data_IF_581036493588
#
_entry.id   IF_581036493588
#
_cell.length_a   1.000
_cell.length_b   1.000
_cell.length_c   1.000
_cell.angle_alpha   90.00
_cell.angle_beta   90.00
_cell.angle_gamma   90.00
#
_symmetry.space_group_name_H-M   'P 1'
#
loop_
_entity.id
_entity.type
_entity.pdbx_description
1 polymer ?
#
# COMPACT_ATOMS: atom_id res chain seq x y z
N UNK A 1 -2.65 -48.78 -1.04
CA UNK A 1 -4.11 -48.15 -0.70
C UNK A 1 -3.58 -46.90 -1.47
N UNK A 2 -3.89 -46.56 -2.31
CA UNK A 2 -3.77 -45.05 -2.93
C UNK A 2 -4.54 -43.93 -2.61
N UNK A 3 -4.60 -43.30 -1.86
CA UNK A 3 -5.41 -42.37 -1.45
C UNK A 3 -5.52 -41.34 -2.65
N UNK A 4 -6.25 -41.67 -3.41
CA UNK A 4 -6.91 -40.86 -4.73
C UNK A 4 -7.67 -39.43 -3.85
N UNK A 5 -6.91 -38.55 -3.45
CA UNK A 5 -7.17 -37.30 -3.33
C UNK A 5 -7.49 -36.61 -4.50
N UNK A 6 -8.36 -36.02 -4.94
CA UNK A 6 -9.28 -34.91 -6.08
C UNK A 6 -7.78 -33.73 -5.95
N UNK A 7 -7.12 -33.16 -6.70
CA UNK A 7 -6.52 -32.13 -6.44
C UNK A 7 -7.77 -30.73 -6.02
N UNK A 8 -8.50 -30.93 -6.34
CA UNK A 8 -9.82 -29.36 -5.94
C UNK A 8 -9.52 -29.62 -4.00
N UNK A 9 -9.83 -31.03 -3.45
CA UNK A 9 -9.44 -31.27 -2.28
C UNK A 9 -8.59 -30.74 -1.50
N UNK A 10 -7.55 -30.70 -2.64
CA UNK A 10 -5.96 -30.37 -2.14
C UNK A 10 -5.81 -28.95 -2.01
N UNK A 11 -6.32 -28.12 -2.97
CA UNK A 11 -6.08 -26.52 -3.21
C UNK A 11 -6.60 -26.29 -2.03
N UNK A 12 -8.04 -27.02 -1.40
CA UNK A 12 -8.80 -26.12 -0.50
C UNK A 12 -8.01 -26.32 0.90
N UNK A 13 -7.45 -27.28 1.21
CA UNK A 13 -6.93 -27.87 2.32
C UNK A 13 -5.45 -26.97 2.21
N UNK A 14 -4.73 -26.46 1.10
CA UNK A 14 -3.81 -25.92 1.27
C UNK A 14 -3.93 -24.27 1.44
N UNK A 15 -4.92 -23.93 0.63
CA UNK A 15 -5.54 -22.46 1.04
C UNK A 15 -6.29 -22.20 2.42
N UNK A 16 -6.36 -23.10 3.66
CA UNK A 16 -6.75 -23.19 4.61
C UNK A 16 -5.60 -23.19 5.28
N UNK A 17 -4.82 -23.68 5.39
CA UNK A 17 -3.98 -23.89 5.76
C UNK A 17 -2.66 -22.25 5.69
N UNK A 18 -2.60 -21.79 4.73
CA UNK A 18 -2.15 -20.75 3.86
C UNK A 18 -2.55 -19.38 4.79
N UNK A 19 -4.18 -19.57 4.74
CA UNK A 19 -4.71 -18.46 5.65
C UNK A 19 -4.68 -18.32 6.87
N UNK A 20 -4.79 -19.54 7.57
CA UNK A 20 -4.35 -20.12 8.98
C UNK A 20 -2.62 -19.56 9.74
N UNK A 21 -2.60 -19.60 8.94
CA UNK A 21 -0.48 -19.27 9.20
C UNK A 21 -0.43 -17.89 8.45
N UNK A 22 -1.12 -16.89 7.85
CA UNK A 22 -0.82 -15.67 7.30
C UNK A 22 -0.20 -15.54 6.20
N UNK A 23 0.03 -16.42 5.14
CA UNK A 23 0.22 -16.38 4.39
C UNK A 23 0.07 -15.91 3.09
N UNK A 24 -1.60 -15.81 3.12
CA UNK A 24 -2.67 -15.21 2.51
C UNK A 24 -2.92 -13.64 3.03
N UNK A 25 -2.54 -12.38 2.75
CA UNK A 25 -3.13 -11.26 3.34
C UNK A 25 -4.20 -10.64 3.45
N UNK A 26 -5.00 -10.91 4.67
CA UNK A 26 -5.82 -10.33 5.45
C UNK A 26 -6.82 -9.81 4.04
N UNK A 27 -6.18 -8.12 3.76
CA UNK A 27 -6.30 -7.39 3.04
C UNK A 27 -5.45 -7.10 1.83
N UNK A 28 -5.63 -7.24 0.78
CA UNK A 28 -4.94 -7.53 -0.95
C UNK A 28 -5.20 -5.54 -1.10
N UNK A 29 -3.65 -5.07 -0.90
CA UNK A 29 -3.39 -4.05 -1.27
C UNK A 29 -3.03 -3.80 -2.86
N UNK A 30 -2.79 -4.85 -3.42
CA UNK A 30 -1.88 -4.58 -4.89
C UNK A 30 -3.56 -4.22 -5.59
N UNK A 31 -3.26 -3.69 -6.74
CA UNK A 31 -4.69 -2.91 -7.33
C UNK A 31 -5.46 -2.03 -6.98
N UNK A 32 -4.99 -1.37 -5.65
CA UNK A 32 -6.10 -0.89 -4.80
C UNK A 32 -5.01 0.76 -4.90
N UNK A 33 -6.02 1.59 -4.82
CA UNK A 33 -5.78 2.98 -5.07
C UNK A 33 -6.68 3.60 -3.98
N UNK A 34 -6.17 4.72 -2.94
CA UNK A 34 -6.29 5.32 -1.64
C UNK A 34 -6.25 7.06 -2.14
N UNK A 35 -7.15 7.59 -0.88
CA UNK A 35 -6.73 9.03 -1.30
C UNK A 35 -5.64 9.56 -0.27
N UNK A 36 -4.96 10.86 -0.21
CA UNK A 36 -3.69 11.29 0.05
C UNK A 36 -4.29 11.50 1.66
N UNK A 37 -5.39 11.30 1.94
CA UNK A 37 -5.92 11.50 3.50
C UNK A 37 -5.77 10.47 4.03
N UNK A 38 -6.28 9.40 3.85
CA UNK A 38 -5.92 7.50 3.18
C UNK A 38 -4.40 7.50 4.13
N UNK A 39 -3.78 7.86 3.28
CA UNK A 39 -2.15 7.18 2.79
C UNK A 39 -1.85 8.06 3.86
N UNK A 40 -1.85 9.51 4.23
CA UNK A 40 -1.21 10.07 5.33
C UNK A 40 -1.40 9.19 6.68
N UNK A 41 -2.87 8.85 7.33
CA UNK A 41 -3.50 8.09 8.51
C UNK A 41 -2.63 7.11 8.44
N UNK A 42 -2.38 6.39 7.12
CA UNK A 42 -2.24 4.69 7.22
C UNK A 42 -0.13 4.49 7.40
N UNK A 43 0.46 5.53 6.75
CA UNK A 43 1.98 5.49 6.28
C UNK A 43 2.50 6.31 6.43
N UNK A 44 2.11 7.65 6.79
CA UNK A 44 2.53 9.41 7.64
C UNK A 44 2.36 9.80 8.94
N UNK A 45 1.48 9.14 9.60
CA UNK A 45 1.45 9.71 11.09
C UNK A 45 2.54 9.99 11.78
N UNK A 46 2.29 11.17 12.54
CA UNK A 46 0.87 11.77 13.06
C UNK A 46 0.53 13.13 12.14
N UNK A 47 1.92 12.87 10.91
CA UNK A 47 1.52 13.92 9.63
C UNK A 47 0.75 13.92 8.65
N UNK A 48 -0.23 15.35 8.59
CA UNK A 48 -1.74 15.70 7.95
C UNK A 48 -1.23 14.92 6.38
N UNK A 49 -1.96 15.64 5.49
CA UNK A 49 -2.05 15.66 3.50
C UNK A 49 -0.45 16.81 2.97
N UNK A 50 -0.81 18.12 3.96
CA UNK A 50 -0.14 19.11 3.40
C UNK A 50 1.49 18.70 3.33
N UNK A 51 2.13 17.74 4.89
CA UNK A 51 2.97 17.44 5.16
C UNK A 51 3.70 16.61 4.08
N UNK A 52 2.53 15.72 4.04
CA UNK A 52 3.05 14.45 3.29
C UNK A 52 3.41 15.07 1.47
N UNK A 53 2.42 16.23 0.85
CA UNK A 53 2.85 16.64 -0.12
C UNK A 53 4.33 17.64 -0.35
N UNK A 54 4.61 17.98 0.79
CA UNK A 54 5.71 18.71 1.19
C UNK A 54 7.28 18.20 0.94
N UNK A 55 6.90 17.28 2.07
CA UNK A 55 8.02 16.05 2.28
C UNK A 55 8.11 15.03 1.48
N UNK A 56 7.08 14.56 0.66
CA UNK A 56 6.92 13.13 0.14
C UNK A 56 7.01 13.08 -1.28
N UNK A 57 5.37 14.03 -1.45
CA UNK A 57 5.08 13.61 -2.91
C UNK A 57 5.52 14.71 -3.80
N UNK A 58 6.10 16.26 -3.22
CA UNK A 58 6.98 17.24 -3.96
C UNK A 58 8.23 16.76 -4.13
N UNK A 59 9.32 16.46 -2.83
CA UNK A 59 10.63 16.03 -3.31
C UNK A 59 10.87 14.87 -4.18
N UNK A 60 10.24 14.29 -3.59
CA UNK A 60 10.47 12.88 -4.57
C UNK A 60 9.94 12.40 -5.80
N UNK A 61 8.65 12.55 -6.11
CA UNK A 61 7.95 12.62 -7.30
C UNK A 61 8.04 10.94 -7.44
N UNK A 62 7.34 11.26 -6.98
CA UNK A 62 6.95 9.36 -7.04
C UNK A 62 6.11 8.81 -8.37
N UNK A 63 6.34 8.13 -8.88
CA UNK A 63 5.64 7.17 -9.71
C UNK A 63 4.08 6.19 -9.29
N UNK A 64 4.42 5.93 -8.21
CA UNK A 64 3.08 5.68 -8.11
C UNK A 64 1.78 6.67 -7.30
N UNK A 65 2.34 8.36 -7.55
CA UNK A 65 0.97 9.28 -7.21
C UNK A 65 1.00 9.91 -8.49
N UNK A 66 -0.35 9.27 -8.93
CA UNK A 66 -0.86 10.13 -10.30
C UNK A 66 -0.89 11.39 -9.94
N UNK A 67 -1.22 12.70 -10.61
CA UNK A 67 -1.34 14.04 -10.80
C UNK A 67 -0.96 14.47 -9.21
N UNK A 68 0.25 14.59 -8.98
CA UNK A 68 0.93 15.53 -7.55
C UNK A 68 0.21 17.15 -7.48
N UNK A 69 0.10 17.29 -8.88
CA UNK A 69 -0.44 18.92 -8.78
C UNK A 69 -1.60 19.01 -9.44
N UNK A 70 -2.79 18.14 -8.37
CA UNK A 70 -3.80 18.47 -9.48
C UNK A 70 -4.72 20.00 -9.46
N UNK A 71 -5.12 20.46 -10.18
CA UNK A 71 -5.73 21.82 -10.47
C UNK A 71 -7.01 21.53 -10.22
N UNK A 72 -7.85 22.69 -10.38
CA UNK A 72 -9.49 23.17 -9.99
C UNK A 72 -10.31 21.65 -10.51
N UNK A 73 -10.59 21.28 -9.49
CA UNK A 73 -11.52 19.57 -9.94
C UNK A 73 -10.67 18.67 -10.12
N UNK A 74 -9.30 18.26 -9.99
CA UNK A 74 -8.44 17.43 -10.64
C UNK A 74 -8.53 16.69 -9.06
N UNK A 75 -8.23 15.52 -9.45
CA UNK A 75 -8.03 14.23 -8.50
C UNK A 75 -6.79 13.86 -8.37
N UNK A 76 -6.08 13.57 -7.42
CA UNK A 76 -4.90 12.85 -7.09
C UNK A 76 -5.62 11.35 -6.68
N UNK A 77 -4.47 10.48 -7.14
CA UNK A 77 -4.91 9.68 -6.87
C UNK A 77 -3.29 8.37 -6.80
N UNK A 78 -3.44 7.62 -5.00
CA UNK A 78 -2.28 6.61 -4.97
C UNK A 78 -2.21 5.51 -5.26
N UNK A 79 -1.29 4.52 -5.62
CA UNK A 79 -1.55 3.51 -5.73
C UNK A 79 -0.91 2.60 -4.62
N UNK A 80 -1.62 2.07 -3.93
CA UNK A 80 -1.10 1.61 -2.48
C UNK A 80 -0.52 0.85 -2.27
N UNK A 81 -0.01 -0.22 -2.75
CA UNK A 81 0.89 -1.54 -2.51
C UNK A 81 2.34 -0.22 -2.89
N UNK A 82 2.51 -0.31 -4.53
CA UNK A 82 3.92 0.48 -4.42
C UNK A 82 4.29 1.48 -3.89
N UNK A 83 3.36 2.22 -3.17
CA UNK A 83 3.06 3.41 -2.13
C UNK A 83 4.20 2.77 -0.89
N UNK A 84 3.35 2.21 -0.36
CA UNK A 84 3.60 1.41 1.05
C UNK A 84 5.20 0.61 0.85
N UNK A 85 5.20 -0.18 -0.71
CA UNK A 85 6.78 -0.40 -0.67
C UNK A 85 7.87 0.63 -0.48
N UNK A 86 7.39 1.57 -1.20
CA UNK A 86 8.73 2.72 -1.47
C UNK A 86 8.47 3.25 0.10
N UNK A 87 7.16 3.46 0.72
CA UNK A 87 7.82 3.84 2.00
C UNK A 87 8.31 3.13 2.97
N UNK A 88 8.43 1.80 2.83
CA UNK A 88 9.33 0.81 3.53
C UNK A 88 11.00 1.32 3.46
N UNK A 89 11.16 1.39 2.16
CA UNK A 89 12.33 1.26 1.46
C UNK A 89 13.06 3.02 1.70
N UNK A 90 12.46 4.33 1.74
CA UNK A 90 13.08 4.99 1.93
C UNK A 90 12.62 5.63 2.92
N UNK A 91 12.09 5.38 4.42
CA UNK A 91 11.40 5.54 5.64
C UNK A 91 13.15 6.58 5.97
N UNK A 92 14.20 6.21 6.27
CA UNK A 92 15.10 6.84 6.92
C UNK A 92 15.72 8.11 5.85
N UNK A 93 15.23 8.10 4.56
CA UNK A 93 15.29 9.39 3.53
C UNK A 93 14.78 10.50 3.80
N UNK A 94 13.32 10.69 5.03
CA UNK A 94 12.65 11.20 4.83
C UNK A 94 12.80 11.92 6.60
N UNK A 95 12.65 13.55 6.14
CA UNK A 95 12.94 14.28 7.20
C UNK A 95 11.22 13.99 7.95
N UNK A 96 11.19 13.26 9.32
CA UNK A 96 10.12 13.03 10.01
C UNK A 96 9.70 14.20 10.79
N UNK A 97 10.44 14.90 11.04
CA UNK A 97 10.41 15.79 11.63
C UNK A 97 10.11 17.30 11.19
N UNK A 98 10.49 17.76 10.30
CA UNK A 98 10.26 18.88 9.48
C UNK A 98 8.62 19.30 9.78
N UNK A 99 8.82 20.96 10.09
CA UNK A 99 7.16 21.19 10.25
C UNK A 99 6.76 22.36 9.18
#
# INVERSE_FOLDING_TARGET
MQLAVDDSSLEQILDTVLRKRGYVPEKQIVGKTISIDEFAKKYAKPHGTAWVKRNILYPFKPDWCSNIHPGRGGKMTIFEYPAAVWMNEHRKEIDWNAK
#
